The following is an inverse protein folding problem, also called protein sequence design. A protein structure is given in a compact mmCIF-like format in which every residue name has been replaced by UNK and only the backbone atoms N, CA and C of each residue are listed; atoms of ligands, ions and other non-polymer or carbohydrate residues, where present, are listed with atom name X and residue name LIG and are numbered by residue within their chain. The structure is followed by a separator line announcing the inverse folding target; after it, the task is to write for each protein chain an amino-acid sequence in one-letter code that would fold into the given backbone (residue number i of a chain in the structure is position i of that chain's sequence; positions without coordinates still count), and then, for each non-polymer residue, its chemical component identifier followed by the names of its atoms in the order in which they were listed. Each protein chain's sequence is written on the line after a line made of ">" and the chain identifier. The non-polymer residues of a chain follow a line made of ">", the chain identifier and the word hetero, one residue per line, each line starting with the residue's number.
data_IF_204633534264
#
_entry.id   IF_204633534264
#
_cell.length_a   1.000
_cell.length_b   1.000
_cell.length_c   1.000
_cell.angle_alpha   90.00
_cell.angle_beta   90.00
_cell.angle_gamma   90.00
#
_symmetry.space_group_name_H-M   'P 1'
#
loop_
_entity.id
_entity.type
_entity.pdbx_description
1 polymer ?
#
# COMPACT_ATOMS: atom_id res chain seq x y z
N UNK A 1 -17.73 -17.65 44.06
CA UNK A 1 -16.13 -17.39 43.70
C UNK A 1 -15.81 -17.47 42.70
N UNK A 2 -15.44 -16.84 41.64
CA UNK A 2 -14.69 -17.41 39.86
C UNK A 2 -13.56 -17.95 40.07
N UNK A 3 -13.36 -19.26 40.64
CA UNK A 3 -12.35 -20.83 40.26
C UNK A 3 -11.65 -20.22 38.73
N UNK A 4 -10.32 -19.39 38.65
CA UNK A 4 -9.54 -18.99 37.69
C UNK A 4 -8.89 -20.09 37.38
N UNK A 5 -8.57 -21.24 36.49
CA UNK A 5 -8.16 -22.24 36.66
C UNK A 5 -7.45 -21.81 35.36
N UNK A 6 -5.93 -22.29 35.34
CA UNK A 6 -4.97 -21.91 34.37
C UNK A 6 -5.27 -22.52 33.33
N UNK A 7 -6.26 -23.57 32.28
CA UNK A 7 -7.04 -23.64 31.32
C UNK A 7 -7.59 -22.22 30.82
N UNK A 8 -8.96 -21.90 31.69
CA UNK A 8 -9.94 -20.80 31.98
C UNK A 8 -8.93 -19.29 31.23
N UNK A 9 -7.90 -19.36 32.03
CA UNK A 9 -6.71 -18.20 31.00
C UNK A 9 -6.41 -18.48 30.05
N UNK A 10 -5.65 -19.42 29.37
CA UNK A 10 -5.33 -19.71 28.15
C UNK A 10 -6.26 -19.52 27.35
N UNK A 11 -7.74 -20.17 27.47
CA UNK A 11 -8.37 -19.77 26.27
C UNK A 11 -9.04 -18.28 26.16
N UNK A 12 -9.07 -17.85 27.29
CA UNK A 12 -9.06 -16.43 27.19
C UNK A 12 -8.02 -15.34 26.23
N UNK A 13 -6.75 -16.04 26.92
CA UNK A 13 -5.70 -15.67 26.05
C UNK A 13 -5.51 -15.96 24.36
N UNK A 14 -5.65 -17.09 24.41
CA UNK A 14 -6.09 -17.58 22.74
C UNK A 14 -6.73 -16.61 21.88
N UNK A 15 -8.33 -16.70 22.87
CA UNK A 15 -9.01 -15.47 22.04
C UNK A 15 -8.40 -14.26 21.11
N UNK A 16 -8.30 -13.41 22.21
CA UNK A 16 -7.58 -12.01 21.59
C UNK A 16 -6.44 -12.58 21.43
N UNK A 17 -5.36 -13.45 20.94
CA UNK A 17 -4.13 -13.02 20.96
C UNK A 17 -4.03 -13.57 18.81
N UNK A 18 -4.74 -13.99 18.70
CA UNK A 18 -4.98 -14.64 16.88
C UNK A 18 -5.29 -13.46 16.56
N UNK A 19 -6.75 -12.32 16.92
CA UNK A 19 -6.92 -11.42 16.64
C UNK A 19 -6.08 -10.53 16.29
N UNK A 20 -5.06 -10.40 17.38
CA UNK A 20 -3.87 -9.61 17.37
C UNK A 20 -3.20 -9.73 16.59
N UNK A 21 -2.62 -10.48 16.16
CA UNK A 21 -1.32 -10.88 15.79
C UNK A 21 -2.21 -11.01 13.91
N UNK A 22 -3.21 -10.57 13.17
CA UNK A 22 -3.89 -10.52 11.77
C UNK A 22 -4.06 -8.91 12.08
N UNK A 23 -4.49 -7.92 13.10
CA UNK A 23 -4.54 -6.97 13.14
C UNK A 23 -3.16 -6.04 13.33
N UNK A 24 -2.29 -6.15 13.93
CA UNK A 24 -0.76 -5.90 14.39
C UNK A 24 -0.31 -6.13 13.11
N UNK A 25 -0.30 -7.46 11.97
CA UNK A 25 0.49 -7.46 10.98
C UNK A 25 -0.45 -6.82 9.07
N UNK A 26 -0.94 -6.74 9.58
CA UNK A 26 -2.47 -5.44 8.63
C UNK A 26 -1.54 -3.99 8.86
N UNK A 27 -2.02 -3.47 10.61
CA UNK A 27 -1.22 -2.44 10.69
C UNK A 27 0.59 -2.27 10.96
N UNK A 28 0.80 -3.03 10.98
CA UNK A 28 2.30 -3.15 10.29
C UNK A 28 3.06 -2.97 9.11
N UNK A 29 1.90 -3.66 8.24
CA UNK A 29 1.88 -3.07 6.53
C UNK A 29 0.91 -2.50 5.80
N UNK A 30 0.49 -1.88 6.65
CA UNK A 30 -0.70 -0.65 5.94
C UNK A 30 -0.14 0.67 5.49
N UNK A 31 0.01 1.24 4.47
CA UNK A 31 1.14 2.31 3.78
C UNK A 31 1.06 3.57 4.83
N UNK A 32 -0.42 3.88 5.25
CA UNK A 32 -0.28 5.02 6.36
C UNK A 32 0.43 4.68 7.39
N UNK A 33 0.58 3.60 8.34
CA UNK A 33 1.32 3.07 9.34
C UNK A 33 2.32 2.87 9.55
N UNK A 34 2.99 2.26 7.64
CA UNK A 34 4.66 2.02 8.13
C UNK A 34 5.99 2.87 8.19
N UNK A 35 4.93 4.17 8.13
CA UNK A 35 6.48 5.32 8.37
C UNK A 35 6.89 5.33 9.80
N UNK A 36 8.09 5.87 9.60
CA UNK A 36 9.36 5.76 10.74
C UNK A 36 9.29 5.02 12.08
N UNK A 37 9.84 4.45 12.72
CA UNK A 37 9.52 3.49 14.33
C UNK A 37 8.90 4.35 15.30
N UNK A 38 8.92 6.15 15.59
CA UNK A 38 7.84 6.19 16.14
C UNK A 38 6.39 5.81 16.58
N UNK A 39 5.54 5.23 15.28
CA UNK A 39 4.70 4.90 15.11
C UNK A 39 4.21 3.36 15.63
N UNK A 40 5.58 2.85 15.78
CA UNK A 40 5.45 1.35 16.62
C UNK A 40 4.59 1.13 17.96
N UNK A 41 4.91 1.79 18.71
CA UNK A 41 4.14 1.84 20.07
C UNK A 41 2.38 1.75 19.69
N UNK A 42 2.37 3.24 19.03
CA UNK A 42 0.69 3.50 18.85
C UNK A 42 -0.22 2.38 17.54
N UNK A 43 0.96 1.52 16.98
CA UNK A 43 0.25 0.90 16.26
C UNK A 43 -0.30 -0.69 17.45
N UNK A 44 0.60 -1.15 17.61
CA UNK A 44 0.45 -2.15 19.16
C UNK A 44 -0.90 -1.15 19.93
N UNK A 45 -0.68 -0.02 20.02
CA UNK A 45 -1.69 -0.13 21.37
C UNK A 45 -3.37 -0.07 20.56
N UNK A 46 -3.44 0.67 19.42
CA UNK A 46 -4.06 0.76 18.26
C UNK A 46 -5.15 -1.04 18.11
N UNK A 47 -3.99 -1.66 17.94
CA UNK A 47 -4.18 -3.00 17.76
C UNK A 47 -4.76 -4.09 19.08
N UNK A 48 -4.16 -3.75 19.97
CA UNK A 48 -4.69 -3.98 21.52
C UNK A 48 -6.00 -3.65 21.76
N UNK A 49 -6.15 -2.22 21.69
CA UNK A 49 -7.76 -1.19 21.58
C UNK A 49 -8.80 -2.24 20.96
N UNK A 50 -8.37 -2.60 19.68
CA UNK A 50 -9.45 -3.00 18.48
C UNK A 50 -9.68 -4.39 18.97
N UNK A 51 -8.93 -5.26 19.28
CA UNK A 51 -9.09 -6.48 19.46
C UNK A 51 -9.53 -6.87 20.91
N UNK A 52 -9.86 -5.96 22.22
CA UNK A 52 -10.73 -5.93 23.11
C UNK A 52 -11.91 -5.31 22.80
N UNK A 53 -12.41 -4.88 21.46
CA UNK A 53 -13.44 -4.55 21.61
C UNK A 53 -14.46 -6.02 20.41
N UNK A 54 -13.34 -6.42 19.66
CA UNK A 54 -13.77 -7.64 18.50
C UNK A 54 -13.95 -8.85 19.45
N UNK A 55 -12.71 -8.86 19.96
CA UNK A 55 -12.88 -10.44 20.10
C UNK A 55 -13.92 -11.27 21.63
N UNK A 56 -14.80 -10.37 21.73
CA UNK A 56 -16.26 -10.88 22.81
C UNK A 56 -16.96 -11.27 20.94
N UNK A 57 -17.09 -10.63 20.33
CA UNK A 57 -18.44 -11.03 19.39
C UNK A 57 -17.50 -11.99 18.10
N UNK A 58 -16.35 -12.35 18.21
CA UNK A 58 -15.64 -13.68 17.22
C UNK A 58 -15.99 -15.36 18.03
N UNK A 59 -16.23 -16.16 16.91
CA UNK A 59 -16.57 -17.32 17.36
C UNK A 59 -15.63 -17.66 18.60
N UNK A 60 -15.47 -18.78 19.49
CA UNK A 60 -14.57 -19.38 20.58
C UNK A 60 -13.67 -20.50 19.53
N UNK A 61 -12.35 -19.70 19.58
CA UNK A 61 -10.91 -20.44 19.62
C UNK A 61 -10.17 -21.48 20.53
N UNK A 62 -10.76 -22.44 19.93
CA UNK A 62 -10.64 -23.60 20.96
C UNK A 62 -9.01 -24.14 20.61
N UNK A 63 -8.06 -23.32 20.14
CA UNK A 63 -6.40 -23.68 19.67
C UNK A 63 -5.40 -23.62 20.74
N UNK A 64 -5.01 -24.01 21.07
CA UNK A 64 -4.24 -23.53 22.29
C UNK A 64 -2.72 -23.49 21.65
N UNK A 65 -2.59 -22.17 22.29
CA UNK A 65 -1.13 -21.32 21.81
C UNK A 65 -0.24 -21.85 21.85
N UNK A 66 0.41 -22.24 22.65
CA UNK A 66 1.73 -23.29 23.19
C UNK A 66 1.83 -24.72 22.68
N UNK A 67 1.01 -24.80 21.43
CA UNK A 67 0.99 -26.14 20.74
C UNK A 67 1.45 -25.94 19.21
N UNK A 68 2.27 -27.05 18.49
CA UNK A 68 2.31 -26.82 17.14
C UNK A 68 1.33 -26.08 16.64
N UNK A 69 0.24 -26.49 16.36
CA UNK A 69 -1.06 -26.07 15.91
C UNK A 69 -1.33 -24.24 15.80
N UNK A 70 -1.20 -24.15 17.25
CA UNK A 70 -1.44 -22.61 17.86
C UNK A 70 -0.14 -21.84 16.96
N UNK A 71 1.03 -22.44 16.86
CA UNK A 71 2.30 -21.79 16.17
C UNK A 71 2.06 -21.92 14.50
N UNK A 72 1.18 -23.14 13.90
CA UNK A 72 0.99 -22.93 12.92
C UNK A 72 -0.33 -21.58 11.87
N UNK A 73 -1.49 -21.66 13.16
CA UNK A 73 -2.47 -20.30 13.41
C UNK A 73 -2.05 -19.42 13.59
N UNK A 74 -1.09 -18.89 14.23
CA UNK A 74 -0.11 -17.36 14.45
C UNK A 74 0.35 -17.19 12.73
N UNK A 75 1.13 -18.58 12.48
CA UNK A 75 1.52 -17.99 11.14
C UNK A 75 0.49 -17.58 9.92
N UNK A 76 -0.22 -18.09 9.85
CA UNK A 76 -1.57 -18.40 9.15
C UNK A 76 -2.35 -16.68 9.34
N UNK A 77 -2.46 -16.08 10.64
CA UNK A 77 -3.12 -14.61 10.84
C UNK A 77 -2.01 -13.95 10.22
N UNK A 78 -1.05 -13.84 10.43
CA UNK A 78 0.37 -13.08 10.25
C UNK A 78 0.59 -12.91 8.80
N UNK A 79 0.22 -14.07 7.60
CA UNK A 79 0.06 -14.09 6.43
C UNK A 79 -1.07 -13.31 6.27
N UNK A 80 -2.36 -13.33 6.64
CA UNK A 80 -3.33 -13.06 5.91
C UNK A 80 -3.32 -11.64 6.24
N UNK A 81 -2.91 -10.76 7.26
CA UNK A 81 -2.61 -9.24 7.74
C UNK A 81 -1.35 -8.84 6.60
N UNK A 82 -0.77 -10.11 6.78
CA UNK A 82 0.44 -9.22 5.64
C UNK A 82 -0.30 -8.92 4.38
N UNK A 83 -0.46 -10.07 3.84
CA UNK A 83 -1.70 -9.75 2.06
C UNK A 83 -2.49 -8.77 2.23
N UNK A 84 -3.60 -8.61 2.99
CA UNK A 84 -4.39 -7.48 3.36
C UNK A 84 -3.70 -6.09 3.52
N UNK A 85 -2.29 -5.95 3.74
CA UNK A 85 -1.98 -4.37 4.19
C UNK A 85 -1.39 -4.28 2.73
N UNK A 86 -0.50 -5.53 2.46
CA UNK A 86 0.54 -5.32 1.02
C UNK A 86 -0.54 -4.83 -0.25
N UNK A 87 -2.04 -5.22 -0.18
CA UNK A 87 -2.52 -5.16 -1.41
C UNK A 87 -2.82 -3.73 -1.46
N UNK A 88 -3.44 -3.06 0.24
CA UNK A 88 -3.30 -1.58 0.19
C UNK A 88 -2.23 -1.10 -0.33
N UNK A 89 -0.90 -1.32 0.42
CA UNK A 89 0.28 -1.03 -0.46
C UNK A 89 0.40 -1.31 -2.12
N UNK A 90 -0.08 -1.44 -2.41
CA UNK A 90 -0.20 -1.67 -4.22
C UNK A 90 -0.83 -0.78 -4.96
N UNK A 91 -1.92 -0.10 -3.92
CA UNK A 91 -2.45 0.59 -4.40
C UNK A 91 -1.91 2.19 -4.49
N UNK A 92 -1.28 2.25 -3.23
CA UNK A 92 -0.25 3.55 -3.24
C UNK A 92 0.86 3.35 -3.87
N UNK A 93 1.42 2.54 -3.98
CA UNK A 93 2.42 1.65 -5.01
C UNK A 93 2.26 2.20 -6.14
N UNK A 94 1.18 2.17 -6.75
CA UNK A 94 0.60 3.05 -8.28
C UNK A 94 0.65 3.98 -8.18
N UNK A 95 0.25 4.87 -7.53
CA UNK A 95 0.01 6.40 -7.99
C UNK A 95 1.63 7.01 -7.77
N UNK A 96 2.56 6.53 -6.70
CA UNK A 96 3.98 6.72 -6.08
C UNK A 96 4.77 6.58 -7.14
N UNK A 97 4.51 5.15 -8.51
CA UNK A 97 5.29 4.62 -9.65
C UNK A 97 5.08 5.55 -10.43
N UNK A 98 3.82 6.44 -10.90
CA UNK A 98 3.81 7.63 -11.75
C UNK A 98 4.35 8.98 -11.20
N UNK A 99 4.20 9.07 -9.82
CA UNK A 99 5.36 9.91 -9.49
C UNK A 99 6.56 10.20 -9.97
N UNK A 100 7.30 8.55 -9.56
CA UNK A 100 8.57 8.46 -10.18
C UNK A 100 8.83 8.37 -11.51
N UNK A 101 7.67 7.88 -12.49
CA UNK A 101 7.86 8.21 -14.34
C UNK A 101 8.00 9.29 -14.31
N UNK A 102 6.90 10.19 -13.82
CA UNK A 102 6.48 11.90 -13.87
C UNK A 102 8.15 12.46 -14.03
N UNK A 103 8.63 12.42 -12.83
CA UNK A 103 9.75 12.74 -12.07
C UNK A 103 11.13 12.09 -12.97
N UNK A 104 10.99 11.18 -13.52
CA UNK A 104 11.97 10.82 -14.63
C UNK A 104 12.24 11.37 -15.45
N UNK A 105 10.92 11.95 -16.19
CA UNK A 105 11.01 12.25 -17.72
C UNK A 105 10.89 14.21 -17.39
N UNK A 106 11.15 14.59 -16.52
CA UNK A 106 10.97 15.95 -15.80
C UNK A 106 12.31 16.18 -15.94
N UNK A 107 13.30 15.72 -15.78
CA UNK A 107 14.78 15.23 -15.69
C UNK A 107 15.02 15.64 -13.86
N UNK A 108 14.19 15.35 -13.12
CA UNK A 108 14.37 15.85 -11.43
C UNK A 108 14.95 14.06 -11.11
N UNK A 109 15.48 13.17 -11.90
CA UNK A 109 16.11 12.07 -11.54
C UNK A 109 17.45 11.87 -11.71
N UNK A 110 17.84 13.57 -12.52
CA UNK A 110 19.23 13.01 -12.98
C UNK A 110 20.52 13.03 -11.55
N UNK A 111 20.09 13.73 -10.74
CA UNK A 111 20.56 13.65 -8.91
C UNK A 111 21.00 12.03 -8.96
N UNK A 112 20.12 11.45 -9.31
CA UNK A 112 20.01 9.93 -8.57
C UNK A 112 20.99 9.13 -9.72
N UNK A 113 21.05 9.18 -10.99
CA UNK A 113 21.73 8.73 -11.43
C UNK A 113 23.53 8.68 -11.84
N UNK A 114 23.98 10.14 -11.28
CA UNK A 114 25.12 10.48 -11.11
C UNK A 114 25.92 9.92 -9.27
N UNK A 115 24.47 10.04 -8.72
CA UNK A 115 24.63 9.84 -7.34
C UNK A 115 24.11 8.77 -6.26
N UNK A 116 24.11 7.16 -7.06
CA UNK A 116 23.08 6.06 -6.63
C UNK A 116 23.34 6.05 -4.64
N UNK A 117 24.97 6.85 -4.75
CA UNK A 117 25.01 6.11 -3.14
C UNK A 117 24.79 7.60 -2.00
N UNK A 118 24.27 8.49 -2.56
CA UNK A 118 24.07 9.90 -1.71
C UNK A 118 22.87 9.25 -0.47
N UNK A 119 22.50 8.08 -0.63
CA UNK A 119 21.35 7.94 0.46
C UNK A 119 20.18 7.64 -0.27
N UNK A 120 18.66 7.50 0.55
CA UNK A 120 17.45 6.81 -0.28
C UNK A 120 17.16 8.33 -0.56
N UNK A 121 17.48 8.27 -2.08
CA UNK A 121 16.94 9.58 -2.89
C UNK A 121 15.45 9.06 -3.48
N UNK A 122 14.47 8.88 -2.43
CA UNK A 122 13.00 8.72 -2.73
C UNK A 122 12.50 9.58 -3.95
N UNK A 123 12.13 9.90 -5.65
CA UNK A 123 12.31 10.87 -6.24
C UNK A 123 11.19 11.78 -5.49
N UNK A 124 11.26 12.92 -5.76
CA UNK A 124 10.93 14.26 -5.01
C UNK A 124 9.38 13.82 -5.52
N UNK A 125 9.05 14.00 -6.71
CA UNK A 125 7.28 13.75 -7.33
C UNK A 125 6.70 12.44 -6.82
N UNK A 126 7.31 11.49 -6.23
CA UNK A 126 6.99 10.13 -5.55
C UNK A 126 7.08 10.40 -4.51
N UNK A 127 7.59 11.55 -3.93
CA UNK A 127 6.99 11.26 -2.41
C UNK A 127 6.18 12.56 -2.34
N UNK A 128 5.80 13.35 -2.85
CA UNK A 128 4.64 14.23 -2.88
C UNK A 128 3.44 13.66 -3.20
N UNK A 129 3.49 12.65 -4.78
CA UNK A 129 2.06 12.05 -4.71
C UNK A 129 1.86 11.01 -3.51
N UNK A 130 3.02 10.27 -3.00
CA UNK A 130 2.52 9.41 -1.95
C UNK A 130 1.78 10.40 -0.29
N UNK A 131 2.65 11.36 -0.40
CA UNK A 131 1.90 12.16 0.86
C UNK A 131 0.65 12.79 0.24
N UNK A 132 -0.08 12.92 -0.73
CA UNK A 132 -1.24 13.73 -1.58
C UNK A 132 -1.77 12.21 -1.21
N UNK A 133 -1.62 11.16 -1.84
CA UNK A 133 -2.95 9.73 -1.41
C UNK A 133 -2.60 9.68 -0.12
N UNK A 134 -1.80 9.80 1.12
CA UNK A 134 -2.48 9.69 2.07
C UNK A 134 -2.89 10.56 2.95
N UNK A 135 -3.14 11.77 2.00
CA UNK A 135 -4.59 12.92 2.36
C UNK A 135 -5.54 12.41 2.12
N UNK A 136 -5.46 12.10 0.92
CA UNK A 136 -6.86 11.67 0.20
C UNK A 136 -7.62 10.60 0.71
N UNK A 137 -6.52 9.31 0.93
CA UNK A 137 -7.10 8.18 2.12
C UNK A 137 -7.14 8.28 3.21
N UNK A 138 -6.97 9.61 3.97
CA UNK A 138 -7.89 10.30 5.28
C UNK A 138 -8.66 10.76 4.74
N UNK A 139 -9.54 11.72 3.89
CA UNK A 139 -10.33 12.04 3.59
C UNK A 139 -11.62 11.26 3.21
N UNK A 140 -11.22 10.32 2.48
CA UNK A 140 -11.90 9.21 1.90
C UNK A 140 -12.64 8.18 3.23
N UNK A 141 -11.99 8.48 4.52
CA UNK A 141 -11.80 7.19 5.50
C UNK A 141 -11.79 6.04 5.39
N UNK A 142 -10.61 5.92 4.37
CA UNK A 142 -9.84 4.74 3.98
C UNK A 142 -9.35 3.75 5.25
N UNK A 143 -8.79 4.24 6.08
CA UNK A 143 -8.19 3.66 7.23
C UNK A 143 -9.66 3.35 8.51
N UNK A 144 -10.61 3.59 8.33
CA UNK A 144 -11.99 3.02 8.44
C UNK A 144 -12.11 2.09 8.63
N UNK A 145 -12.06 2.26 6.88
CA UNK A 145 -12.88 0.71 5.87
C UNK A 145 -11.49 -0.36 5.58
N UNK A 146 -10.37 0.06 6.43
CA UNK A 146 -9.19 -1.28 6.66
C UNK A 146 -9.71 -1.45 7.83
N UNK A 147 -10.16 -1.16 8.76
CA UNK A 147 -10.61 -2.03 10.00
C UNK A 147 -11.63 -2.41 10.05
N UNK A 148 -12.64 -1.74 8.96
CA UNK A 148 -13.54 -2.60 8.95
C UNK A 148 -13.15 -4.15 8.21
N UNK A 149 -12.71 -3.89 7.20
CA UNK A 149 -12.39 -5.08 6.10
C UNK A 149 -12.00 -6.17 6.85
N UNK A 150 -10.96 -6.02 8.63
CA UNK A 150 -10.06 -6.58 8.75
C UNK A 150 -10.99 -7.54 10.51
N UNK A 151 -12.23 -7.07 10.60
CA UNK A 151 -13.40 -7.11 11.59
C UNK A 151 -14.15 -8.25 10.35
N UNK A 152 -14.53 -8.26 9.61
CA UNK A 152 -15.26 -8.61 8.40
C UNK A 152 -14.49 -9.64 7.93
N UNK A 153 -13.07 -9.94 7.97
CA UNK A 153 -12.17 -10.96 7.83
C UNK A 153 -11.87 -11.82 8.54
N UNK A 154 -12.53 -12.34 9.51
CA UNK A 154 -12.74 -12.62 10.87
C UNK A 154 -13.99 -13.85 10.40
N UNK A 155 -15.12 -13.28 10.07
CA UNK A 155 -16.74 -13.66 9.53
C UNK A 155 -15.95 -15.17 8.21
N UNK A 156 -15.31 -14.57 7.25
CA UNK A 156 -14.90 -15.02 5.67
C UNK A 156 -14.07 -16.10 6.19
N UNK A 157 -12.79 -15.59 7.14
CA UNK A 157 -11.82 -16.25 6.62
C UNK A 157 -11.79 -16.76 8.80
N UNK A 158 -12.06 -17.80 9.38
CA UNK A 158 -12.01 -17.90 10.20
C UNK A 158 -10.92 -18.41 11.11
N UNK A 159 -10.87 -17.99 12.51
CA UNK A 159 -9.19 -18.90 13.32
C UNK A 159 -9.76 -19.96 12.85
N UNK A 160 -8.87 -21.06 12.05
CA UNK A 160 -9.16 -22.64 12.08
C UNK A 160 -7.31 -22.96 11.49
N UNK A 161 -7.84 -24.04 12.06
CA UNK A 161 -5.83 -25.09 11.53
C UNK A 161 -5.99 -24.94 9.88
N UNK A 162 -7.21 -25.20 9.35
CA UNK A 162 -6.66 -25.58 7.96
C UNK A 162 -6.52 -24.77 7.32
N UNK A 163 -5.34 -25.27 5.91
CA UNK A 163 -4.19 -24.36 5.45
C UNK A 163 -5.29 -23.59 4.33
N UNK A 164 -4.62 -22.49 4.05
CA UNK A 164 -4.89 -21.73 2.93
C UNK A 164 -4.79 -21.77 1.69
N UNK A 165 -5.88 -21.94 0.65
CA UNK A 165 -5.88 -22.11 -0.48
C UNK A 165 -5.46 -21.32 -1.61
N UNK A 166 -4.30 -21.97 -2.39
CA UNK A 166 -3.28 -21.51 -3.59
C UNK A 166 -3.97 -20.37 -3.74
N UNK A 167 -5.26 -20.60 -4.13
CA UNK A 167 -5.99 -19.58 -5.53
C UNK A 167 -6.00 -17.69 -4.77
N UNK A 168 -6.17 -18.12 -3.72
CA UNK A 168 -5.97 -16.40 -2.83
C UNK A 168 -4.58 -15.91 -2.99
N UNK A 169 -3.53 -16.88 -3.06
CA UNK A 169 -2.60 -16.32 -3.31
C UNK A 169 -2.30 -15.89 -4.79
N UNK A 170 -2.92 -16.75 -5.84
CA UNK A 170 -2.16 -16.63 -7.26
C UNK A 170 -3.00 -15.35 -7.50
N UNK A 171 -4.42 -14.94 -7.13
CA UNK A 171 -5.25 -13.35 -7.41
C UNK A 171 -4.30 -12.11 -6.44
N UNK A 172 -3.87 -12.78 -5.66
CA UNK A 172 -2.89 -11.78 -4.83
C UNK A 172 -1.99 -10.90 -5.47
N UNK A 173 -1.27 -12.18 -5.74
CA UNK A 173 0.36 -11.61 -6.67
C UNK A 173 -0.46 -11.24 -8.18
N UNK A 174 -1.51 -11.09 -8.86
CA UNK A 174 -1.93 -11.00 -10.34
C UNK A 174 -2.28 -9.45 -9.62
N UNK A 175 -2.62 -9.01 -8.72
CA UNK A 175 -2.94 -7.69 -8.31
C UNK A 175 -1.47 -6.51 -8.53
N UNK A 176 -0.50 -7.22 -7.82
CA UNK A 176 0.65 -6.50 -8.38
C UNK A 176 0.70 -5.98 -9.75
N UNK A 177 -0.02 -6.59 -10.97
CA UNK A 177 0.51 -5.82 -12.14
C UNK A 177 -0.51 -4.72 -11.76
N UNK A 178 -1.03 -4.11 -10.96
CA UNK A 178 -2.30 -2.88 -10.89
C UNK A 178 -0.84 -1.46 -10.83
N UNK A 179 -0.21 -2.31 -10.32
CA UNK A 179 1.00 -0.72 -9.69
C UNK A 179 1.66 -0.42 -11.24
N UNK A 180 2.33 -1.36 -12.09
CA UNK A 180 2.71 -0.82 -13.06
C UNK A 180 1.20 -0.36 -14.41
N UNK A 181 0.43 -1.14 -14.78
CA UNK A 181 -1.10 -0.72 -15.48
C UNK A 181 -1.33 1.22 -15.09
N UNK A 182 -1.51 0.64 -13.78
CA UNK A 182 -2.39 2.35 -13.32
C UNK A 182 -1.05 3.46 -12.97
N UNK A 183 0.09 2.85 -13.01
CA UNK A 183 0.86 3.86 -12.83
C UNK A 183 1.30 4.38 -13.66
N UNK A 184 1.62 3.54 -14.96
CA UNK A 184 1.59 4.18 -16.38
C UNK A 184 0.69 5.16 -16.56
N UNK A 185 -0.72 4.49 -16.63
CA UNK A 185 -2.28 5.26 -16.93
C UNK A 185 -2.09 6.46 -16.55
N UNK A 186 -1.50 6.88 -14.98
CA UNK A 186 -1.66 8.26 -15.12
C UNK A 186 -0.93 8.96 -14.97
N UNK A 187 0.94 8.52 -15.69
CA UNK A 187 2.29 9.30 -16.20
C UNK A 187 1.52 9.24 -17.40
N UNK A 188 0.75 8.59 -18.23
CA UNK A 188 0.39 8.29 -19.77
C UNK A 188 0.72 9.74 -20.43
N UNK A 189 0.04 10.70 -20.19
CA UNK A 189 -0.27 11.66 -20.98
C UNK A 189 1.16 12.85 -20.30
N UNK A 190 1.70 12.73 -19.52
CA UNK A 190 3.12 13.21 -19.40
C UNK A 190 4.42 12.81 -20.33
N UNK A 191 4.64 11.33 -20.23
CA UNK A 191 4.82 10.93 -21.34
C UNK A 191 4.87 10.75 -22.49
N UNK A 192 3.54 10.76 -23.27
CA UNK A 192 3.54 11.42 -24.42
C UNK A 192 3.56 12.48 -24.56
N UNK A 193 3.75 13.50 -23.91
CA UNK A 193 4.22 15.02 -23.84
C UNK A 193 5.47 15.78 -24.14
N UNK A 194 6.38 14.18 -23.49
CA UNK A 194 7.55 15.00 -23.38
C UNK A 194 8.28 13.98 -24.40
N UNK A 195 8.02 12.77 -24.98
CA UNK A 195 7.71 12.64 -26.12
C UNK A 195 8.23 13.15 -27.37
N UNK A 196 7.04 13.56 -27.18
CA UNK A 196 6.83 14.80 -28.31
C UNK A 196 7.99 16.14 -28.32
N UNK A 197 8.13 16.92 -27.07
CA UNK A 197 9.37 17.74 -26.71
C UNK A 197 10.68 17.46 -26.84
N UNK A 198 10.56 16.21 -26.10
CA UNK A 198 12.40 15.37 -26.46
C UNK A 198 12.42 15.20 -28.20
N UNK A 199 11.49 15.07 -28.71
CA UNK A 199 11.57 14.75 -30.10
C UNK A 199 11.44 16.24 -30.84
N UNK A 200 10.69 17.43 -30.49
CA UNK A 200 10.89 18.51 -31.04
C UNK A 200 12.16 19.23 -30.52
N UNK A 201 12.80 18.99 -29.59
CA UNK A 201 14.14 19.48 -29.08
C UNK A 201 15.46 18.70 -29.98
N UNK A 202 15.30 17.47 -30.19
CA UNK A 202 16.33 17.02 -30.96
C UNK A 202 16.28 17.11 -32.53
N UNK A 203 14.97 17.52 -33.21
CA UNK A 203 14.71 18.35 -34.48
C UNK A 203 15.75 19.65 -34.53
N UNK A 204 15.30 20.38 -33.29
CA UNK A 204 16.02 21.47 -33.26
C UNK A 204 17.23 21.52 -32.96
N UNK A 205 18.18 20.99 -32.29
CA UNK A 205 19.71 20.31 -32.26
C UNK A 205 20.24 20.28 -33.56
N UNK A 206 19.22 19.68 -34.21
CA UNK A 206 20.05 19.82 -35.85
C UNK A 206 19.74 20.84 -36.74
N UNK A 207 18.93 21.33 -36.32
CA UNK A 207 18.95 22.99 -36.89
C UNK A 207 19.88 23.88 -36.86
N UNK A 208 20.16 23.97 -35.35
CA UNK A 208 20.96 24.97 -34.54
C UNK A 208 21.53 24.13 -33.67
N UNK A 209 23.05 23.81 -33.97
CA UNK A 209 23.81 23.20 -33.36
C UNK A 209 24.50 23.88 -32.37
N UNK A 210 24.17 24.85 -31.93
CA UNK A 210 24.80 26.19 -30.80
C UNK A 210 23.91 26.11 -29.98
N UNK A 211 22.80 25.80 -29.82
CA UNK A 211 21.73 25.63 -28.88
C UNK A 211 21.81 24.09 -28.34
N UNK A 212 22.45 23.74 -27.20
CA UNK A 212 22.46 23.07 -26.53
C UNK A 212 21.21 22.31 -25.94
N UNK A 213 21.04 21.40 -26.28
CA UNK A 213 19.45 20.72 -25.25
C UNK A 213 20.15 20.37 -24.02
N UNK A 214 20.73 20.60 -23.31
CA UNK A 214 20.42 20.69 -21.72
C UNK A 214 20.84 22.39 -21.18
N UNK A 215 21.25 23.13 -22.17
CA UNK A 215 20.84 24.56 -21.79
C UNK A 215 19.24 24.70 -22.03
N UNK A 216 18.35 24.56 -23.18
CA UNK A 216 17.48 25.03 -23.32
C UNK A 216 16.17 23.77 -22.54
N UNK A 217 16.30 22.55 -22.77
CA UNK A 217 15.59 21.35 -22.71
C UNK A 217 15.12 21.33 -21.16
N UNK A 218 15.78 21.69 -20.18
CA UNK A 218 15.54 21.29 -18.96
C UNK A 218 14.95 22.55 -18.59
N UNK A 219 15.31 23.76 -18.61
CA UNK A 219 14.18 24.95 -17.95
C UNK A 219 12.95 24.71 -19.12
N UNK A 220 12.51 24.05 -20.19
CA UNK A 220 11.82 23.83 -20.72
C UNK A 220 10.95 22.32 -20.24
N UNK A 221 11.71 21.64 -20.16
CA UNK A 221 10.68 20.31 -19.58
C UNK A 221 10.18 20.35 -17.72
N UNK A 222 10.95 21.32 -17.59
CA UNK A 222 10.61 21.59 -15.77
C UNK A 222 9.62 22.85 -15.75
N UNK A 223 9.30 23.66 -16.54
CA UNK A 223 8.24 24.17 -16.08
C UNK A 223 7.10 23.94 -16.92
N UNK A 224 7.34 23.06 -18.56
CA UNK A 224 5.98 22.35 -18.83
C UNK A 224 5.59 21.35 -17.58
N UNK A 225 6.51 20.21 -16.94
CA UNK A 225 5.92 19.54 -16.23
C UNK A 225 5.06 20.23 -15.15
N UNK A 226 6.13 21.29 -14.35
CA UNK A 226 5.16 21.91 -13.48
C UNK A 226 3.83 22.29 -13.78
N UNK A 227 3.77 22.93 -14.56
CA UNK A 227 2.62 23.46 -15.29
C UNK A 227 1.48 22.48 -15.49
N UNK A 228 1.81 21.20 -15.94
CA UNK A 228 0.84 20.17 -15.99
C UNK A 228 0.68 18.98 -15.04
N UNK A 229 1.76 19.28 -13.94
CA UNK A 229 1.16 18.77 -12.63
C UNK A 229 0.16 19.26 -11.54
N UNK A 230 -0.18 20.91 -12.01
CA UNK A 230 -1.35 21.28 -11.74
C UNK A 230 -2.64 20.81 -12.18
N UNK A 231 -2.36 20.52 -13.49
CA UNK A 231 -4.28 19.69 -14.39
C UNK A 231 -3.63 18.25 -13.48
N UNK A 232 -2.68 17.63 -13.07
CA UNK A 232 -3.15 16.30 -12.66
C UNK A 232 -3.76 16.47 -11.37
N UNK A 233 -3.16 17.40 -10.10
CA UNK A 233 -3.79 17.81 -8.71
C UNK A 233 -5.11 17.56 -8.92
N UNK A 234 -5.82 17.96 -9.54
CA UNK A 234 -7.47 18.27 -10.28
C UNK A 234 -8.39 16.49 -10.25
N UNK A 235 -7.06 15.69 -11.76
CA UNK A 235 -7.57 14.34 -11.52
C UNK A 235 -7.61 13.16 -9.86
N UNK A 236 -6.18 13.81 -9.42
CA UNK A 236 -6.03 12.93 -8.49
C UNK A 236 -6.72 12.41 -7.96
N UNK A 237 -7.38 13.03 -7.21
CA UNK A 237 -8.86 12.57 -6.21
C UNK A 237 -9.37 11.34 -6.66
N UNK A 238 -10.48 11.63 -7.67
CA UNK A 238 -10.89 10.25 -8.61
C UNK A 238 -10.19 9.38 -8.66
N UNK A 239 -8.80 9.98 -9.40
CA UNK A 239 -7.90 8.42 -9.75
C UNK A 239 -7.73 7.39 -8.15
N UNK A 240 -7.06 8.25 -7.51
CA UNK A 240 -7.22 7.78 -6.16
C UNK A 240 -8.24 6.70 -5.40
N UNK A 241 -9.35 7.73 -5.70
CA UNK A 241 -10.58 6.76 -4.61
C UNK A 241 -10.74 5.50 -5.56
N UNK A 242 -11.07 5.50 -7.34
CA UNK A 242 -10.72 4.26 -7.48
C UNK A 242 -10.00 3.31 -7.34
N UNK A 243 -8.82 3.62 -7.20
CA UNK A 243 -7.87 2.63 -6.72
C UNK A 243 -7.93 2.22 -5.51
N UNK A 244 -8.14 2.98 -4.62
CA UNK A 244 -8.82 2.22 -3.29
C UNK A 244 -9.98 1.36 -3.13
N UNK A 245 -10.97 1.53 -4.06
CA UNK A 245 -11.77 0.99 -4.14
C UNK A 245 -11.68 -0.37 -4.85
N UNK A 246 -11.13 -0.36 -5.85
CA UNK A 246 -10.48 -1.92 -6.34
C UNK A 246 -9.84 -2.26 -5.45
N UNK A 247 -8.85 -2.02 -4.66
CA UNK A 247 -7.47 -2.97 -3.83
C UNK A 247 -8.87 -3.11 -2.78
N UNK A 248 -9.68 -3.14 -2.60
CA UNK A 248 -10.76 -3.00 -1.21
C UNK A 248 -12.03 -4.46 -2.04
N UNK A 249 -12.08 -3.95 -3.37
CA UNK A 249 -12.43 -5.48 -4.33
C UNK A 249 -12.00 -6.51 -3.77
N UNK A 250 -10.29 -6.08 -4.29
CA UNK A 250 -9.25 -6.95 -4.83
C UNK A 250 -9.92 -8.19 -3.30
N UNK A 251 -9.40 -7.13 -1.95
CA UNK A 251 -9.61 -8.01 -0.70
C UNK A 251 -10.28 -9.01 -1.02
N UNK A 252 -11.81 -8.27 -0.71
CA UNK A 252 -13.22 -8.98 -1.07
C UNK A 252 -12.98 -10.48 -1.65
N UNK A 253 -12.15 -10.21 -2.46
CA UNK A 253 -12.00 -11.63 -3.42
C UNK A 253 -11.35 -12.66 -2.98
N UNK A 254 -10.13 -12.08 -2.41
CA UNK A 254 -8.87 -12.72 -2.23
C UNK A 254 -9.51 -13.59 -1.09
N UNK A 255 -10.39 -12.76 0.02
CA UNK A 255 -10.91 -13.89 1.19
C UNK A 255 -12.16 -14.86 0.67
N UNK A 256 -12.65 -14.89 -0.14
CA UNK A 256 -13.57 -15.97 -0.55
C UNK A 256 -12.78 -16.77 -1.69
N UNK A 257 -11.28 -16.86 -1.90
CA UNK A 257 -10.70 -17.92 -2.51
C UNK A 257 -9.48 -18.30 -1.68
N UNK A 258 -10.03 -17.48 -0.20
CA UNK A 258 -8.57 -18.43 0.86
C UNK A 258 -9.60 -19.33 1.52
N UNK A 259 -10.53 -19.64 1.43
CA UNK A 259 -12.06 -20.63 1.74
C UNK A 259 -11.64 -21.64 1.28
#
# INVERSE_FOLDING_TARGET
>A
MLTITSETLTLWLSQGFYPFIRLLALLGTAPFFNEKQAITKVRVALAFFVVLIVSPQLPVVNIPLFSAMGLWVIVQQMVIGIAMGLTMQMAFAAVRHAGEVIGLQMGLSFATFFDPTGGPNMPILGRIFNVITILLFLAFDGHLWLIYIVVNSFELLPIQTAPLNRDGFWVFAQFANTIFINGLMLALPFITLFLILNLALGILNRMTPQLSVFVVGFPLTLTIGISMLGLIISILPRYTERLIHQAFEQLSLMFNLFV
#
